data_IF_411310894400
#
_entry.id   IF_411310894400
#
_cell.length_a   1.000
_cell.length_b   1.000
_cell.length_c   1.000
_cell.angle_alpha   90.00
_cell.angle_beta   90.00
_cell.angle_gamma   90.00
#
_symmetry.space_group_name_H-M   'P 1'
#
loop_
_entity.id
_entity.type
_entity.pdbx_description
1 polymer ?
#
# COMPACT_ATOMS: atom_id res chain seq x y z
N UNK A 1 10.25 40.00 3.87
CA UNK A 1 9.04 39.02 4.45
C UNK A 1 9.04 37.95 4.54
N UNK A 2 8.74 37.34 5.62
CA UNK A 2 9.04 35.72 5.57
C UNK A 2 8.42 34.66 4.47
N UNK A 3 8.79 34.00 3.60
CA UNK A 3 8.06 33.09 2.91
C UNK A 3 7.35 31.69 3.64
N UNK A 4 5.93 31.89 3.70
CA UNK A 4 5.55 30.59 4.36
C UNK A 4 5.66 29.60 3.47
N UNK A 5 6.36 28.61 3.34
CA UNK A 5 6.68 27.60 2.52
C UNK A 5 5.66 26.50 2.65
N UNK A 6 4.58 26.15 1.75
CA UNK A 6 3.45 24.93 2.14
C UNK A 6 4.38 24.13 3.12
N UNK A 7 4.35 22.94 3.67
CA UNK A 7 4.87 21.87 4.51
C UNK A 7 4.45 21.02 3.46
N UNK A 8 5.02 20.73 2.71
CA UNK A 8 4.81 19.44 1.44
C UNK A 8 5.04 18.22 2.80
N UNK A 9 3.98 17.69 3.12
CA UNK A 9 4.46 16.43 3.57
C UNK A 9 5.51 15.81 2.47
N UNK A 10 6.25 14.99 3.31
CA UNK A 10 7.51 14.19 2.61
C UNK A 10 6.95 12.41 2.47
N UNK A 11 5.86 12.72 3.04
CA UNK A 11 4.84 11.09 2.63
C UNK A 11 4.22 11.37 1.96
N UNK A 12 4.24 10.21 0.55
CA UNK A 12 3.14 10.03 -0.24
C UNK A 12 2.25 9.39 0.23
N UNK A 13 1.11 10.68 -0.89
CA UNK A 13 -0.79 10.28 -0.26
C UNK A 13 -0.67 8.97 -1.13
N UNK A 14 -1.46 7.90 -0.31
CA UNK A 14 -1.87 6.79 -1.67
C UNK A 14 -2.73 6.08 -0.14
N UNK A 15 -3.96 5.37 -1.33
CA UNK A 15 -5.30 4.47 -0.11
C UNK A 15 -4.64 2.81 -1.37
N UNK A 16 -4.55 2.23 -0.51
CA UNK A 16 -4.74 0.40 -0.88
C UNK A 16 -6.16 0.26 -0.60
N UNK A 17 -7.16 -0.06 -1.52
CA UNK A 17 -8.70 -0.80 -1.21
C UNK A 17 -8.29 -2.13 -1.43
N UNK A 18 -8.72 -3.12 -1.12
CA UNK A 18 -9.18 -4.41 -1.16
C UNK A 18 -10.35 -5.15 -1.34
N UNK A 19 -10.81 -5.05 -2.37
CA UNK A 19 -12.18 -5.79 -2.53
C UNK A 19 -13.23 -4.30 -2.29
N UNK A 20 -12.77 -3.10 -2.55
CA UNK A 20 -13.46 -1.69 -2.30
C UNK A 20 -13.07 -1.31 -0.65
N UNK A 21 -12.58 -2.53 0.09
CA UNK A 21 -12.70 -2.05 1.40
C UNK A 21 -11.11 -1.19 1.80
N UNK A 22 -11.01 -0.55 2.48
CA UNK A 22 -9.57 -0.05 2.56
C UNK A 22 -8.73 -0.75 3.72
N UNK A 23 -7.52 -1.55 3.73
CA UNK A 23 -6.54 -2.02 4.40
C UNK A 23 -7.15 -1.40 5.84
N UNK A 24 -7.10 -2.71 6.59
CA UNK A 24 -6.73 -2.78 8.35
C UNK A 24 -5.58 -2.07 8.63
N UNK A 25 -5.95 -0.57 9.49
CA UNK A 25 -4.64 0.27 9.96
C UNK A 25 -3.58 -0.49 10.31
N UNK A 26 -3.75 -1.85 11.17
CA UNK A 26 -2.10 -2.65 11.22
C UNK A 26 -1.40 -3.22 9.69
N UNK A 27 -2.27 -3.80 8.60
CA UNK A 27 -1.47 -3.78 7.65
C UNK A 27 -0.85 -2.33 6.81
N UNK A 28 -1.64 -1.61 7.01
CA UNK A 28 -0.88 -0.09 6.43
C UNK A 28 0.46 0.06 6.65
N UNK A 29 0.65 0.15 8.02
CA UNK A 29 1.81 0.27 9.15
C UNK A 29 3.06 -0.66 8.77
N UNK A 30 2.84 -1.49 7.28
CA UNK A 30 3.47 -2.28 6.73
C UNK A 30 4.11 -2.15 5.76
N UNK A 31 3.23 -1.24 5.46
CA UNK A 31 3.74 -1.12 4.04
C UNK A 31 4.96 0.29 3.77
N UNK A 32 6.21 -0.43 3.04
CA UNK A 32 7.31 0.39 2.97
C UNK A 32 7.25 0.85 1.41
N UNK A 33 6.38 0.48 0.43
CA UNK A 33 6.39 1.03 -0.83
C UNK A 33 5.77 0.21 -2.04
N UNK A 34 4.67 1.37 -2.20
CA UNK A 34 4.05 0.72 -3.97
C UNK A 34 4.66 1.83 -5.04
N UNK A 35 4.64 0.61 -5.66
CA UNK A 35 4.74 1.16 -7.09
C UNK A 35 4.27 0.97 -8.38
N UNK A 36 4.03 1.98 -9.36
CA UNK A 36 3.15 1.17 -10.17
C UNK A 36 4.00 1.74 -11.70
N UNK A 37 3.91 0.52 -12.40
CA UNK A 37 4.72 0.56 -13.73
C UNK A 37 3.66 0.60 -14.74
N UNK A 38 3.91 1.88 -15.28
CA UNK A 38 2.66 1.90 -16.64
C UNK A 38 3.64 1.35 -18.06
N UNK A 39 3.39 0.83 -18.80
CA UNK A 39 4.23 0.36 -19.61
C UNK A 39 3.09 0.23 -21.16
N UNK A 40 3.42 1.01 -22.35
CA UNK A 40 2.75 1.20 -23.69
C UNK A 40 1.93 -0.15 -23.99
N UNK A 41 2.89 -1.06 -24.44
CA UNK A 41 2.69 -2.39 -25.02
C UNK A 41 2.51 -3.12 -23.99
N UNK A 42 2.65 -3.63 -22.44
CA UNK A 42 1.81 -4.34 -21.35
C UNK A 42 0.88 -4.04 -20.93
N UNK A 43 0.32 -5.06 -19.62
CA UNK A 43 -0.95 -4.32 -18.68
C UNK A 43 -0.27 -3.48 -17.74
N UNK A 44 -0.79 -2.89 -16.99
CA UNK A 44 -0.06 -1.66 -16.35
C UNK A 44 -0.26 -2.66 -15.07
N UNK A 45 0.80 -2.72 -14.39
CA UNK A 45 1.22 -3.75 -13.02
C UNK A 45 1.62 -2.51 -11.67
N UNK A 46 0.92 -3.04 -10.97
CA UNK A 46 1.73 -2.45 -9.49
C UNK A 46 2.25 -3.32 -8.41
N UNK A 47 3.34 -2.80 -7.73
CA UNK A 47 4.06 -3.84 -6.75
C UNK A 47 3.45 -3.34 -5.42
N UNK A 48 3.15 -4.21 -4.42
CA UNK A 48 3.26 -3.06 -2.98
C UNK A 48 4.55 -4.51 -2.17
N UNK A 49 5.10 -3.30 -1.59
CA UNK A 49 5.90 -3.75 -0.50
C UNK A 49 6.21 -3.94 0.69
N UNK A 50 5.90 -5.23 1.65
CA UNK A 50 5.52 -4.75 2.42
C UNK A 50 6.49 -5.32 3.60
N UNK A 51 6.52 -4.53 4.97
CA UNK A 51 7.61 -5.16 6.11
C UNK A 51 7.09 -5.67 7.28
N UNK A 52 7.27 -6.44 7.43
CA UNK A 52 6.58 -7.25 8.90
C UNK A 52 7.90 -7.38 10.14
N UNK A 53 7.77 -6.98 11.41
CA UNK A 53 8.81 -7.08 12.26
C UNK A 53 7.92 -8.37 13.03
N UNK A 54 6.31 -8.18 13.33
CA UNK A 54 5.60 -9.26 13.96
C UNK A 54 5.43 -10.32 13.24
N UNK A 55 6.22 -11.35 14.08
CA UNK A 55 6.32 -12.62 13.45
C UNK A 55 5.90 -13.10 14.97
N UNK A 56 4.88 -13.34 15.19
CA UNK A 56 3.60 -13.93 16.43
C UNK A 56 3.70 -15.25 15.88
N UNK A 57 4.66 -16.48 16.48
CA UNK A 57 4.22 -17.62 16.11
C UNK A 57 4.85 -18.32 15.06
N UNK A 58 4.94 -17.90 14.41
CA UNK A 58 5.60 -17.89 12.84
C UNK A 58 4.06 -17.62 11.95
N UNK A 59 3.52 -16.68 12.03
CA UNK A 59 2.62 -16.23 10.98
C UNK A 59 2.31 -14.69 11.19
N UNK A 60 2.16 -14.07 10.33
CA UNK A 60 1.81 -12.78 9.50
C UNK A 60 0.29 -12.79 9.35
N UNK A 61 0.01 -12.01 10.66
CA UNK A 61 -1.03 -11.95 11.19
C UNK A 61 -2.25 -11.01 10.28
N UNK A 62 -1.89 -10.22 9.37
CA UNK A 62 -2.26 -9.66 8.57
C UNK A 62 -2.47 -10.11 7.34
N UNK A 63 -1.28 -10.83 7.05
CA UNK A 63 -0.75 -11.56 5.22
C UNK A 63 -1.90 -12.89 5.28
N UNK A 64 -1.60 -13.32 6.36
CA UNK A 64 -2.24 -14.66 6.31
C UNK A 64 -3.46 -15.31 6.64
N UNK A 65 -4.14 -13.56 6.70
CA UNK A 65 -5.39 -13.37 7.13
C UNK A 65 -6.74 -13.14 5.48
N UNK A 66 -6.16 -14.26 4.66
CA UNK A 66 -7.14 -13.74 3.53
C UNK A 66 -7.30 -12.91 2.79
N UNK A 67 -6.41 -11.49 3.34
CA UNK A 67 -6.79 -10.10 2.80
C UNK A 67 -6.01 -10.29 1.31
N UNK A 68 -5.14 -10.64 0.72
CA UNK A 68 -5.14 -10.51 -0.18
C UNK A 68 -4.90 -12.05 -0.77
N UNK A 69 -5.56 -12.30 -1.37
CA UNK A 69 -6.60 -13.86 -2.06
C UNK A 69 -6.41 -13.92 -3.18
N UNK A 70 -6.43 -14.91 -4.09
CA UNK A 70 -5.88 -14.93 -5.62
C UNK A 70 -7.47 -14.59 -6.26
N UNK A 71 -7.53 -13.15 -7.10
CA UNK A 71 -9.06 -13.40 -7.25
C UNK A 71 -9.70 -11.78 -6.51
N UNK A 72 -8.87 -11.09 -5.57
CA UNK A 72 -9.56 -10.53 -4.76
C UNK A 72 -8.86 -9.16 -5.37
N UNK A 73 -10.15 -8.13 -5.89
CA UNK A 73 -9.64 -6.78 -6.11
C UNK A 73 -8.77 -5.88 -5.48
N UNK A 74 -7.48 -5.50 -5.83
CA UNK A 74 -6.86 -4.31 -5.54
C UNK A 74 -6.72 -3.35 -6.23
N UNK A 75 -7.31 -1.88 -5.78
CA UNK A 75 -7.06 -0.47 -5.87
C UNK A 75 -5.72 0.02 -5.24
N UNK A 76 -5.29 0.86 -6.07
CA UNK A 76 -4.36 2.04 -5.38
C UNK A 76 -4.63 3.05 -6.35
N UNK A 77 -4.70 4.34 -5.29
CA UNK A 77 -4.88 5.39 -5.45
C UNK A 77 -3.70 6.35 -4.97
N UNK A 78 -3.08 7.17 -5.59
CA UNK A 78 -1.78 8.10 -5.54
C UNK A 78 -2.08 9.22 -5.33
N UNK A 79 -1.83 10.59 -4.64
CA UNK A 79 -2.06 11.38 -4.46
C UNK A 79 -1.14 12.55 -4.11
#
# INVERSE_FOLDING_TARGET
MPFTQPQTSIFADYEILVNGSSLPGSAQLHITGVTVDEQVNLPTLFTLNFRSLDVQEGEVLWLDNSLFSIGNTVEVKLG
#
